data_IF_271046116082
#
_entry.id   IF_271046116082
#
_cell.length_a   1.000
_cell.length_b   1.000
_cell.length_c   1.000
_cell.angle_alpha   90.00
_cell.angle_beta   90.00
_cell.angle_gamma   90.00
#
_symmetry.space_group_name_H-M   'P 1'
#
loop_
_entity.id
_entity.type
_entity.pdbx_description
1 polymer ?
#
# COMPACT_ATOMS: atom_id res chain seq x y z
N UNK A 1 -8.78 38.02 22.72
CA UNK A 1 -7.37 37.92 22.12
C UNK A 1 -6.25 37.12 22.93
N UNK A 2 -5.59 36.07 21.90
CA UNK A 2 -5.36 36.08 20.46
C UNK A 2 -5.86 34.67 19.58
N UNK A 3 -6.40 34.68 18.99
CA UNK A 3 -5.60 34.52 17.69
C UNK A 3 -5.35 33.26 16.64
N UNK A 4 -6.26 32.54 16.23
CA UNK A 4 -5.54 31.50 15.44
C UNK A 4 -4.21 31.06 15.08
N UNK A 5 -3.77 29.76 15.56
CA UNK A 5 -2.54 29.55 14.62
C UNK A 5 -2.65 28.14 14.72
N UNK A 6 -3.36 27.07 14.32
CA UNK A 6 -2.86 27.21 12.54
C UNK A 6 -1.18 26.48 12.21
N UNK A 7 -0.61 25.72 13.10
CA UNK A 7 0.51 25.35 12.27
C UNK A 7 0.46 23.58 12.54
N UNK A 8 -0.35 23.12 11.71
CA UNK A 8 -0.30 22.02 10.43
C UNK A 8 1.34 21.99 10.80
N UNK A 9 1.32 20.54 11.56
CA UNK A 9 2.23 19.63 12.13
C UNK A 9 2.96 19.22 10.48
N UNK A 10 3.85 20.18 9.77
CA UNK A 10 4.62 20.31 8.65
C UNK A 10 5.86 19.18 8.74
N UNK A 11 5.31 18.09 8.68
CA UNK A 11 6.56 17.22 8.03
C UNK A 11 7.55 16.63 9.16
N UNK A 12 7.72 16.92 10.14
CA UNK A 12 8.92 16.99 10.96
C UNK A 12 8.57 15.77 12.26
N UNK A 13 8.81 14.53 11.65
CA UNK A 13 8.44 13.34 12.52
C UNK A 13 9.79 13.31 13.98
N UNK A 14 10.70 14.48 13.73
CA UNK A 14 11.88 14.26 14.56
C UNK A 14 11.23 15.09 16.01
N UNK A 15 9.79 16.22 15.55
CA UNK A 15 9.35 17.01 16.32
C UNK A 15 8.31 16.45 17.11
N UNK A 16 8.06 15.22 16.67
CA UNK A 16 6.66 14.55 17.77
C UNK A 16 7.52 13.95 19.25
N UNK A 17 5.89 14.43 19.51
CA UNK A 17 6.19 13.97 20.86
C UNK A 17 6.69 11.59 21.25
N UNK A 18 7.41 11.43 22.04
CA UNK A 18 7.99 10.17 22.44
C UNK A 18 6.70 9.10 22.17
N UNK A 19 5.78 9.53 22.77
CA UNK A 19 4.26 8.63 23.10
C UNK A 19 4.27 8.16 21.75
N UNK A 20 4.20 9.21 20.85
CA UNK A 20 3.65 9.07 19.74
C UNK A 20 4.08 8.79 18.68
N UNK A 21 5.87 8.42 18.87
CA UNK A 21 6.28 8.12 18.11
C UNK A 21 6.98 6.34 18.68
N UNK A 22 6.46 6.36 20.07
CA UNK A 22 6.42 5.15 20.34
C UNK A 22 5.56 4.34 19.88
N UNK A 23 4.03 5.10 20.12
CA UNK A 23 2.88 4.16 19.37
C UNK A 23 3.25 4.04 17.99
N UNK A 24 3.43 4.71 17.00
CA UNK A 24 4.03 4.23 15.76
C UNK A 24 5.06 3.37 15.70
N UNK A 25 5.87 3.04 16.37
CA UNK A 25 6.70 1.52 16.22
C UNK A 25 6.06 0.50 16.26
N UNK A 26 4.78 0.51 17.18
CA UNK A 26 4.03 -0.71 16.85
C UNK A 26 3.35 -0.57 16.09
N UNK A 27 3.00 0.28 15.20
CA UNK A 27 2.19 0.28 13.83
C UNK A 27 3.17 -0.68 12.95
N UNK A 28 4.63 0.03 12.61
CA UNK A 28 5.66 -0.28 11.86
C UNK A 28 6.13 -1.57 12.30
N UNK A 29 6.50 -2.34 13.44
CA UNK A 29 7.26 -3.50 14.14
C UNK A 29 6.03 -4.77 13.77
N UNK A 30 4.58 -4.66 13.76
CA UNK A 30 3.90 -5.27 13.59
C UNK A 30 3.73 -6.32 11.80
N UNK A 31 4.46 -4.94 11.23
CA UNK A 31 4.13 -5.45 9.79
C UNK A 31 5.21 -6.12 9.34
N UNK A 32 6.09 -6.57 9.76
CA UNK A 32 7.69 -7.18 9.72
C UNK A 32 7.23 -8.67 9.30
N UNK A 33 6.46 -9.28 10.65
CA UNK A 33 6.92 -11.04 9.84
C UNK A 33 5.89 -11.44 8.62
N UNK A 34 4.71 -10.04 8.27
CA UNK A 34 4.23 -10.80 6.85
C UNK A 34 4.69 -10.01 5.49
N UNK A 35 5.74 -9.16 5.98
CA UNK A 35 6.24 -8.36 4.84
C UNK A 35 6.94 -9.64 3.24
N UNK A 36 7.53 -10.55 4.01
CA UNK A 36 8.39 -11.70 3.13
C UNK A 36 6.46 -12.70 2.40
N UNK A 37 5.81 -12.74 3.30
CA UNK A 37 4.91 -13.58 2.62
C UNK A 37 4.01 -12.76 1.50
N UNK A 38 3.82 -11.61 1.98
CA UNK A 38 3.36 -10.53 1.04
C UNK A 38 3.79 -10.49 0.06
N UNK A 39 4.97 -10.48 0.33
CA UNK A 39 5.54 -10.09 -1.37
C UNK A 39 5.45 -11.53 -2.21
N UNK A 40 5.55 -12.78 -1.76
CA UNK A 40 4.91 -13.67 -2.36
C UNK A 40 3.31 -13.81 -2.79
N UNK A 41 2.81 -13.77 -2.01
CA UNK A 41 1.10 -13.58 -2.39
C UNK A 41 1.06 -12.70 -3.41
N UNK A 42 1.99 -11.30 -3.56
CA UNK A 42 1.72 -9.79 -4.19
C UNK A 42 2.27 -10.50 -5.74
N UNK A 43 3.03 -11.53 -5.85
CA UNK A 43 3.97 -12.04 -6.73
C UNK A 43 3.08 -12.49 -7.59
N UNK A 44 1.88 -13.93 -6.71
CA UNK A 44 1.33 -14.59 -7.45
C UNK A 44 0.12 -13.79 -7.98
N UNK A 45 -0.24 -13.04 -7.61
CA UNK A 45 -1.85 -11.80 -7.45
C UNK A 45 -1.76 -11.42 -9.09
N UNK A 46 -0.05 -10.74 -9.22
CA UNK A 46 0.17 -10.11 -10.18
C UNK A 46 0.19 -11.62 -11.72
N UNK A 47 0.44 -12.75 -11.43
CA UNK A 47 0.57 -13.33 -12.34
C UNK A 47 -0.22 -13.85 -13.00
N UNK A 48 -1.63 -13.87 -11.70
CA UNK A 48 -2.49 -14.68 -12.10
C UNK A 48 -3.71 -13.07 -12.66
N UNK A 49 -3.46 -12.24 -12.47
CA UNK A 49 -3.83 -10.92 -13.33
C UNK A 49 -3.61 -10.93 -14.72
N UNK A 50 -2.18 -10.72 -15.18
CA UNK A 50 -1.26 -11.00 -16.09
C UNK A 50 -2.15 -12.55 -16.95
N UNK A 51 -2.29 -13.46 -16.53
CA UNK A 51 -2.68 -14.66 -16.99
C UNK A 51 -4.50 -14.56 -17.66
N UNK A 52 -4.94 -13.72 -16.50
CA UNK A 52 -6.77 -13.57 -16.92
C UNK A 52 -6.98 -12.29 -18.22
N UNK A 53 -6.15 -11.78 -17.95
CA UNK A 53 -5.55 -10.54 -19.34
C UNK A 53 -5.36 -11.47 -20.65
N UNK A 54 -4.63 -11.80 -20.76
CA UNK A 54 -4.46 -12.95 -22.07
C UNK A 54 -5.11 -13.48 -22.16
N UNK A 55 -6.03 -13.88 -21.16
CA UNK A 55 -7.27 -15.01 -21.69
C UNK A 55 -8.36 -13.94 -21.95
N UNK A 56 -8.69 -12.80 -21.22
CA UNK A 56 -9.78 -11.95 -21.86
C UNK A 56 -9.00 -11.44 -23.43
N UNK A 57 -8.09 -11.01 -23.55
CA UNK A 57 -7.73 -10.31 -25.14
C UNK A 57 -7.67 -11.79 -26.14
N UNK A 58 -7.58 -13.07 -25.55
CA UNK A 58 -7.63 -13.94 -26.47
C UNK A 58 -9.35 -14.51 -26.91
N UNK A 59 -9.88 -14.63 -25.77
CA UNK A 59 -11.34 -14.96 -25.99
C UNK A 59 -11.81 -13.56 -26.90
N UNK A 60 -11.46 -11.80 -26.63
CA UNK A 60 -11.90 -11.03 -27.62
C UNK A 60 -11.78 -11.05 -29.18
N UNK A 61 -10.38 -12.02 -29.29
CA UNK A 61 -9.98 -11.87 -30.81
C UNK A 61 -10.52 -13.01 -31.54
N UNK A 62 -10.98 -14.18 -30.35
CA UNK A 62 -11.73 -15.47 -31.16
C UNK A 62 -12.99 -14.97 -31.72
N UNK A 63 -13.67 -14.26 -30.96
CA UNK A 63 -15.00 -13.57 -30.81
C UNK A 63 -15.31 -12.35 -32.54
N UNK A 64 -14.05 -11.77 -32.54
CA UNK A 64 -13.94 -10.42 -33.86
C UNK A 64 -13.47 -11.11 -35.06
N UNK A 65 -13.11 -12.66 -35.43
CA UNK A 65 -12.92 -13.33 -36.31
C UNK A 65 -14.34 -13.81 -36.80
N UNK A 66 -15.57 -13.02 -36.51
CA UNK A 66 -16.74 -13.47 -37.23
C UNK A 66 -17.44 -12.59 -37.63
#
# INVERSE_FOLDING_TARGET
MGMMGGNYFNGDWSSAPDYMKQMMQSYYGGVQPFAGFFGIAHLIVWVLVVSLLVAAIRYLWKKGGK
#
